data_IF_709517482860
#
_entry.id   IF_709517482860
#
_cell.length_a   1.000
_cell.length_b   1.000
_cell.length_c   1.000
_cell.angle_alpha   90.00
_cell.angle_beta   90.00
_cell.angle_gamma   90.00
#
_symmetry.space_group_name_H-M   'P 1'
#
loop_
_entity.id
_entity.type
_entity.pdbx_description
1 polymer ?
#
# COMPACT_ATOMS: atom_id res chain seq x y z
N UNK A 1 -30.01 -10.63 49.88
CA UNK A 1 -29.54 -11.10 51.41
C UNK A 1 -27.48 -10.83 50.89
N UNK A 2 -26.74 -9.66 50.66
CA UNK A 2 -25.84 -9.12 50.98
C UNK A 2 -24.98 -8.09 50.24
N UNK A 3 -25.18 -6.49 50.90
CA UNK A 3 -24.66 -5.54 50.29
C UNK A 3 -23.20 -5.91 50.29
N UNK A 4 -22.49 -5.42 49.36
CA UNK A 4 -20.92 -4.69 49.79
C UNK A 4 -20.59 -3.92 48.92
N UNK A 5 -20.53 -2.57 49.85
CA UNK A 5 -19.84 -1.45 49.57
C UNK A 5 -18.47 -1.55 49.38
N UNK A 6 -17.88 -0.55 48.56
CA UNK A 6 -16.80 -0.46 48.45
C UNK A 6 -16.49 1.10 48.32
N UNK A 7 -15.71 1.82 49.69
CA UNK A 7 -15.32 2.99 49.82
C UNK A 7 -14.19 3.64 48.89
N UNK A 8 -14.60 4.31 48.11
CA UNK A 8 -13.33 5.86 47.37
C UNK A 8 -12.63 6.53 48.40
N UNK A 9 -11.62 6.04 48.90
CA UNK A 9 -10.70 6.44 49.69
C UNK A 9 -9.67 7.41 48.56
N UNK A 10 -10.16 8.98 48.47
CA UNK A 10 -9.18 10.13 48.18
C UNK A 10 -7.76 10.14 48.91
N UNK A 11 -6.51 9.89 48.39
CA UNK A 11 -5.08 10.12 49.08
C UNK A 11 -5.24 11.96 48.24
N UNK A 12 -5.14 12.42 49.67
CA UNK A 12 -4.39 13.86 49.16
C UNK A 12 -2.27 13.57 49.09
N UNK A 13 -1.93 14.89 48.53
CA UNK A 13 -0.94 15.36 47.91
C UNK A 13 0.16 15.35 49.34
N UNK A 14 1.18 14.84 48.95
CA UNK A 14 2.75 15.59 49.48
C UNK A 14 3.66 16.07 48.89
N UNK A 15 3.83 17.02 49.02
CA UNK A 15 5.24 17.61 47.97
C UNK A 15 6.27 17.92 49.23
N UNK A 16 7.03 17.40 48.97
CA UNK A 16 8.45 17.30 49.98
C UNK A 16 9.11 18.49 49.80
N UNK A 17 9.87 19.47 50.91
CA UNK A 17 10.54 20.74 50.55
C UNK A 17 11.74 21.19 49.71
N UNK A 18 11.54 22.21 49.30
CA UNK A 18 12.31 22.80 48.89
C UNK A 18 12.83 24.48 48.78
N UNK A 19 13.54 25.02 49.34
CA UNK A 19 12.80 26.34 49.31
C UNK A 19 13.42 27.50 48.58
N UNK A 20 13.10 28.57 48.55
CA UNK A 20 13.66 30.05 47.76
C UNK A 20 12.64 31.01 48.75
N UNK A 21 13.62 32.37 49.32
CA UNK A 21 13.71 32.74 50.32
C UNK A 21 13.42 34.36 49.71
N UNK A 22 12.54 35.09 50.88
CA UNK A 22 12.19 36.78 50.51
C UNK A 22 12.39 37.79 49.96
N UNK A 23 11.32 38.00 49.65
CA UNK A 23 11.09 39.83 50.27
C UNK A 23 9.48 40.75 49.42
N UNK A 24 9.27 41.01 50.80
CA UNK A 24 8.57 42.28 50.60
C UNK A 24 7.35 42.93 49.87
N UNK A 25 5.92 43.18 50.42
CA UNK A 25 5.63 43.78 51.88
C UNK A 25 4.30 43.44 51.60
N UNK A 26 3.47 44.24 52.92
CA UNK A 26 2.06 43.72 53.35
C UNK A 26 0.65 44.77 52.62
N UNK A 27 -0.31 43.57 53.10
CA UNK A 27 -1.40 44.11 52.90
C UNK A 27 -2.36 45.11 53.81
N UNK A 28 -2.53 46.04 54.55
CA UNK A 28 -3.37 46.43 55.68
C UNK A 28 -4.62 45.78 56.11
N UNK A 29 -4.73 45.31 57.11
CA UNK A 29 -5.99 44.15 58.22
C UNK A 29 -7.31 45.45 57.51
N UNK A 30 -8.29 44.95 58.71
CA UNK A 30 -9.15 45.14 59.20
C UNK A 30 -10.42 45.85 58.13
N UNK A 31 -11.52 44.66 57.92
CA UNK A 31 -12.87 45.14 58.30
C UNK A 31 -14.15 43.99 57.83
N UNK A 32 -14.47 43.59 59.02
CA UNK A 32 -15.26 42.86 59.33
C UNK A 32 -17.10 43.54 59.10
N UNK A 33 -17.68 43.21 58.10
CA UNK A 33 -19.35 43.31 58.50
C UNK A 33 -20.27 42.43 57.43
N UNK A 34 -20.91 41.65 58.17
CA UNK A 34 -22.14 40.73 58.16
C UNK A 34 -23.29 41.37 56.51
N UNK A 35 -23.87 40.21 56.12
CA UNK A 35 -25.48 40.40 55.49
C UNK A 35 -25.51 40.77 54.29
N UNK A 36 -25.28 39.57 53.27
CA UNK A 36 -26.27 39.23 52.10
C UNK A 36 -28.13 39.79 52.45
N UNK A 37 -28.69 40.54 51.44
CA UNK A 37 -28.81 39.88 50.13
C UNK A 37 -29.22 40.59 49.14
N UNK A 38 -29.08 40.21 47.66
CA UNK A 38 -29.96 40.66 46.43
C UNK A 38 -30.01 41.97 45.82
N UNK A 39 -29.51 41.93 44.70
CA UNK A 39 -29.74 42.63 43.26
C UNK A 39 -29.64 43.61 43.12
N UNK A 40 -29.49 44.33 42.08
CA UNK A 40 -30.06 45.55 40.94
C UNK A 40 -29.04 46.16 40.32
N UNK A 41 -28.08 46.21 39.49
CA UNK A 41 -26.88 47.03 38.79
C UNK A 41 -27.96 47.23 37.61
N UNK A 42 -28.17 48.85 37.34
CA UNK A 42 -28.36 49.56 36.04
C UNK A 42 -27.19 50.72 36.80
N UNK A 43 -26.95 51.14 35.51
CA UNK A 43 -25.52 51.55 34.69
C UNK A 43 -25.41 53.43 35.42
N UNK A 44 -24.06 53.29 35.30
CA UNK A 44 -23.05 54.52 34.34
C UNK A 44 -21.71 54.80 35.42
N UNK A 45 -20.98 54.67 33.94
CA UNK A 45 -19.72 55.34 33.54
C UNK A 45 -18.74 56.08 34.66
N UNK A 46 -17.49 55.81 34.47
CA UNK A 46 -16.27 56.23 34.60
C UNK A 46 -15.29 55.46 34.01
N UNK A 47 -14.73 55.92 32.68
CA UNK A 47 -13.88 55.28 31.28
C UNK A 47 -12.13 55.70 32.48
N UNK A 48 -11.44 54.02 32.64
CA UNK A 48 -10.31 54.42 32.53
C UNK A 48 -9.83 53.63 31.01
N UNK A 49 -8.40 53.71 30.71
CA UNK A 49 -8.10 53.52 29.28
C UNK A 49 -6.96 52.24 30.07
N UNK A 50 -7.50 51.02 29.09
CA UNK A 50 -6.65 49.67 28.93
C UNK A 50 -5.75 49.74 27.47
N UNK A 51 -4.55 50.24 27.73
CA UNK A 51 -3.68 49.95 26.96
C UNK A 51 -4.08 48.44 26.61
N UNK A 52 -4.47 48.05 25.07
CA UNK A 52 -4.40 46.69 24.58
C UNK A 52 -3.20 46.84 23.53
N UNK A 53 -1.94 46.52 23.96
CA UNK A 53 -1.12 46.08 23.50
C UNK A 53 -1.18 44.84 22.06
N UNK A 54 -1.53 45.84 20.90
CA UNK A 54 -1.88 45.52 19.71
C UNK A 54 -1.15 45.11 19.05
N UNK A 55 0.00 44.38 19.50
CA UNK A 55 1.14 43.66 18.60
C UNK A 55 2.05 42.05 18.77
N UNK A 56 0.92 41.46 18.95
CA UNK A 56 0.88 39.95 18.99
C UNK A 56 0.28 38.83 18.36
N UNK A 57 0.58 39.59 16.92
CA UNK A 57 0.02 38.64 15.81
C UNK A 57 0.67 36.91 16.11
N UNK A 58 0.15 36.13 16.61
CA UNK A 58 -0.02 34.96 16.40
C UNK A 58 0.63 34.73 14.94
N UNK A 59 2.54 34.17 14.22
CA UNK A 59 2.13 33.85 13.10
C UNK A 59 1.65 32.42 13.32
N UNK A 60 0.99 32.18 12.32
CA UNK A 60 0.32 31.01 11.93
C UNK A 60 1.85 29.63 12.32
N UNK A 61 1.41 29.17 13.07
CA UNK A 61 2.26 27.74 13.26
C UNK A 61 2.31 27.18 12.06
N UNK A 62 2.99 26.90 10.99
CA UNK A 62 3.17 26.30 10.06
C UNK A 62 2.93 24.85 10.82
N UNK A 63 2.34 24.48 9.90
CA UNK A 63 1.70 23.30 10.08
C UNK A 63 3.13 21.87 10.49
N UNK A 64 2.91 21.24 11.58
CA UNK A 64 4.30 20.54 11.86
C UNK A 64 3.96 19.66 10.78
N UNK A 65 4.67 19.66 9.82
CA UNK A 65 4.96 18.56 8.73
C UNK A 65 5.58 17.01 9.57
N UNK A 66 4.55 15.84 9.67
CA UNK A 66 5.33 14.57 10.50
C UNK A 66 5.82 13.96 9.44
N UNK A 67 7.46 13.55 9.92
CA UNK A 67 7.94 12.25 8.99
C UNK A 67 7.53 10.85 9.10
N UNK A 68 7.73 10.55 7.62
CA UNK A 68 7.15 9.13 6.96
C UNK A 68 8.51 7.99 7.37
N UNK A 69 7.74 7.04 7.73
CA UNK A 69 8.85 5.98 8.17
C UNK A 69 8.44 4.51 7.01
N UNK A 70 9.71 3.88 6.90
CA UNK A 70 9.84 2.67 6.24
C UNK A 70 10.95 1.92 7.16
N UNK A 71 10.46 0.85 7.26
CA UNK A 71 11.45 0.34 8.41
C UNK A 71 11.64 1.19 9.75
N UNK A 72 12.95 1.02 9.66
CA UNK A 72 13.64 1.75 11.12
C UNK A 72 14.22 3.41 10.87
N UNK A 73 13.86 3.66 8.97
CA UNK A 73 14.81 4.87 8.80
C UNK A 73 13.40 5.63 8.49
N UNK A 74 13.59 7.06 8.98
CA UNK A 74 12.70 8.29 8.98
C UNK A 74 13.12 8.93 7.88
N UNK A 75 11.73 9.84 6.90
CA UNK A 75 12.12 10.45 5.68
C UNK A 75 11.16 11.62 6.06
N UNK A 76 12.03 12.49 5.38
CA UNK A 76 11.05 14.26 5.57
C UNK A 76 10.07 14.31 4.80
N UNK A 77 9.19 14.65 5.46
CA UNK A 77 7.91 15.22 4.00
C UNK A 77 8.71 15.91 2.87
N UNK A 78 7.84 15.35 2.14
CA UNK A 78 8.34 16.12 0.78
C UNK A 78 9.30 15.18 -0.02
N UNK A 79 9.87 14.10 0.78
CA UNK A 79 10.79 13.08 0.42
C UNK A 79 9.98 12.39 -0.73
N UNK A 80 10.84 12.42 -2.19
CA UNK A 80 10.06 11.25 -2.68
C UNK A 80 11.29 10.33 -3.51
N UNK A 81 10.24 9.33 -3.81
CA UNK A 81 11.24 7.80 -4.54
C UNK A 81 10.58 7.59 -6.10
N UNK A 82 11.10 7.31 -6.75
CA UNK A 82 10.89 6.75 -8.31
C UNK A 82 11.36 5.09 -7.93
N UNK A 83 10.85 4.39 -7.65
CA UNK A 83 10.60 3.05 -7.32
C UNK A 83 9.73 1.56 -8.17
N UNK A 84 9.82 0.72 -8.69
CA UNK A 84 9.46 -0.17 -8.74
C UNK A 84 7.63 0.50 -9.86
N UNK A 85 8.32 1.32 -10.96
CA UNK A 85 7.69 1.82 -11.73
C UNK A 85 6.30 2.70 -11.49
N UNK A 86 6.98 3.05 -10.16
CA UNK A 86 5.98 3.89 -9.27
C UNK A 86 6.44 4.94 -8.36
N UNK A 87 5.80 6.70 -9.15
CA UNK A 87 6.67 7.50 -8.39
C UNK A 87 5.70 7.81 -6.51
N UNK A 88 6.26 7.52 -5.77
CA UNK A 88 6.06 8.15 -4.36
C UNK A 88 6.69 8.68 -3.24
N UNK A 89 5.58 9.67 -2.82
CA UNK A 89 6.22 10.93 -1.96
C UNK A 89 5.57 10.80 -0.14
N UNK A 90 6.62 11.38 1.38
CA UNK A 90 5.82 11.28 2.14
C UNK A 90 5.20 13.17 2.20
N UNK A 91 4.26 12.74 2.85
CA UNK A 91 3.40 13.83 2.84
C UNK A 91 2.54 13.57 4.82
N UNK A 92 2.81 14.52 5.25
CA UNK A 92 2.43 14.40 7.01
C UNK A 92 2.15 13.06 7.18
N UNK A 93 3.64 12.62 7.66
CA UNK A 93 3.61 11.06 7.93
C UNK A 93 2.99 9.71 7.25
N UNK A 94 2.81 10.01 6.28
CA UNK A 94 1.94 9.05 5.23
C UNK A 94 2.96 9.33 3.75
N UNK A 95 2.59 8.22 3.00
CA UNK A 95 3.07 7.88 1.57
C UNK A 95 1.93 7.74 0.92
N UNK A 96 2.63 8.68 -0.30
CA UNK A 96 1.74 9.10 -1.20
C UNK A 96 2.03 8.42 -2.58
N UNK A 97 1.08 8.21 -3.69
CA UNK A 97 1.69 8.20 -5.44
C UNK A 97 0.74 9.32 -5.83
N UNK A 98 1.14 9.76 -6.92
CA UNK A 98 -0.09 10.47 -8.21
C UNK A 98 -0.33 9.51 -9.14
N UNK A 99 -0.27 7.94 -9.04
CA UNK A 99 -0.48 7.06 -9.99
C UNK A 99 -0.32 6.79 -11.06
N UNK A 100 1.07 7.33 -11.39
CA UNK A 100 1.52 7.48 -12.85
C UNK A 100 2.67 6.83 -12.77
N UNK A 101 2.51 5.39 -13.98
CA UNK A 101 3.38 4.78 -14.19
C UNK A 101 4.31 5.23 -15.00
N UNK A 102 6.06 4.76 -14.64
CA UNK A 102 6.97 4.89 -15.42
C UNK A 102 6.73 4.48 -16.19
N UNK A 103 7.08 5.08 -17.69
CA UNK A 103 6.83 5.01 -19.17
C UNK A 103 8.04 4.00 -19.71
N UNK A 104 9.16 4.18 -18.67
CA UNK A 104 10.55 3.00 -19.34
C UNK A 104 10.26 1.75 -18.79
N UNK A 105 8.96 1.76 -17.72
CA UNK A 105 8.88 -0.18 -17.73
C UNK A 105 8.49 -0.90 -18.52
N UNK A 106 8.84 -1.92 -18.44
CA UNK A 106 7.95 -2.95 -18.97
C UNK A 106 6.65 -3.56 -18.49
N UNK A 107 5.59 -3.44 -19.28
CA UNK A 107 4.27 -3.76 -19.25
C UNK A 107 3.67 -4.81 -19.92
N UNK A 108 3.16 -5.88 -19.10
CA UNK A 108 2.65 -7.04 -19.72
C UNK A 108 0.90 -7.04 -18.92
N UNK A 109 0.31 -8.58 -19.39
CA UNK A 109 -1.08 -8.29 -19.00
C UNK A 109 -1.41 -9.98 -18.97
N UNK A 110 -1.93 -10.19 -17.85
CA UNK A 110 -3.32 -11.43 -18.10
C UNK A 110 -4.76 -11.58 -17.85
N UNK A 111 -5.78 -11.59 -18.50
CA UNK A 111 -7.34 -11.65 -17.82
C UNK A 111 -7.69 -12.50 -17.63
N UNK A 112 -9.19 -12.64 -17.45
CA UNK A 112 -9.83 -14.37 -17.47
C UNK A 112 -10.38 -14.27 -18.71
N UNK A 113 -10.62 -15.53 -19.35
CA UNK A 113 -10.58 -15.75 -20.19
C UNK A 113 -9.48 -15.83 -21.27
N UNK A 114 -8.95 -16.68 -20.66
CA UNK A 114 -7.29 -15.91 -20.59
C UNK A 114 -6.63 -15.61 -21.92
N UNK A 115 -6.32 -14.48 -21.97
CA UNK A 115 -5.83 -13.31 -23.02
C UNK A 115 -4.24 -13.02 -22.35
N UNK A 116 -3.00 -13.75 -22.62
CA UNK A 116 -2.28 -12.77 -22.44
C UNK A 116 -1.34 -11.54 -23.30
N UNK A 117 -0.90 -11.00 -22.88
CA UNK A 117 0.13 -10.10 -23.67
C UNK A 117 1.61 -9.84 -22.56
N UNK A 118 2.69 -10.12 -23.93
CA UNK A 118 3.36 -10.71 -23.32
C UNK A 118 4.27 -9.29 -23.04
N UNK A 119 5.79 -8.75 -22.32
CA UNK A 119 6.35 -7.47 -22.56
C UNK A 119 6.57 -7.30 -23.62
N UNK A 120 6.75 -8.11 -24.45
CA UNK A 120 7.09 -7.26 -26.01
C UNK A 120 6.11 -7.38 -26.89
N UNK A 121 4.87 -7.68 -26.48
CA UNK A 121 3.62 -7.50 -27.29
C UNK A 121 3.03 -8.90 -27.82
N UNK A 122 3.75 -10.15 -27.40
CA UNK A 122 3.02 -11.14 -28.19
C UNK A 122 1.53 -11.44 -27.61
N UNK A 123 0.37 -11.68 -28.23
CA UNK A 123 -0.95 -11.74 -27.99
C UNK A 123 -1.29 -13.21 -28.00
N UNK A 124 -1.75 -13.99 -27.00
CA UNK A 124 -1.88 -15.11 -27.20
C UNK A 124 -2.96 -15.91 -25.74
N UNK A 125 -3.48 -16.81 -26.57
CA UNK A 125 -4.97 -17.59 -25.41
C UNK A 125 -4.26 -18.94 -24.55
N UNK A 126 -4.56 -18.76 -23.63
CA UNK A 126 -4.50 -20.36 -23.07
C UNK A 126 -5.23 -20.41 -21.53
N UNK A 127 -5.96 -21.82 -21.82
CA UNK A 127 -6.53 -21.99 -20.55
C UNK A 127 -6.64 -23.07 -19.76
N UNK A 128 -5.10 -22.83 -18.80
CA UNK A 128 -4.73 -23.79 -17.71
C UNK A 128 -5.36 -23.60 -16.09
N UNK A 129 -5.57 -25.05 -16.07
CA UNK A 129 -5.83 -25.39 -14.77
C UNK A 129 -4.57 -25.23 -13.60
N UNK A 130 -4.10 -24.38 -12.83
CA UNK A 130 -2.97 -24.33 -12.24
C UNK A 130 -2.37 -23.34 -11.36
N UNK A 131 -1.26 -23.49 -10.77
CA UNK A 131 -0.20 -22.21 -10.77
C UNK A 131 0.41 -21.85 -11.48
N UNK A 132 0.84 -20.93 -12.22
CA UNK A 132 1.91 -20.86 -13.24
C UNK A 132 2.74 -19.40 -12.90
N UNK A 133 3.60 -19.46 -13.53
CA UNK A 133 4.69 -18.38 -14.02
C UNK A 133 4.13 -17.51 -14.42
N UNK A 134 3.81 -15.92 -14.02
CA UNK A 134 3.40 -15.09 -15.03
C UNK A 134 4.88 -14.39 -15.64
N UNK A 135 5.76 -14.02 -14.84
CA UNK A 135 7.33 -13.67 -14.66
C UNK A 135 7.89 -14.39 -13.31
N UNK A 136 8.83 -14.54 -13.50
CA UNK A 136 9.98 -14.41 -12.86
C UNK A 136 11.34 -13.46 -13.16
N UNK A 137 12.47 -13.92 -12.27
CA UNK A 137 13.89 -13.43 -12.69
C UNK A 137 14.32 -14.93 -13.10
N UNK A 138 15.19 -14.78 -14.34
CA UNK A 138 15.53 -16.23 -14.84
C UNK A 138 14.64 -17.25 -15.17
N UNK A 139 15.15 -18.49 -15.25
CA UNK A 139 14.69 -19.43 -15.55
C UNK A 139 14.73 -20.47 -14.26
N UNK A 140 15.30 -20.59 -13.26
CA UNK A 140 15.44 -20.95 -12.14
C UNK A 140 14.37 -21.31 -11.63
N UNK A 141 14.19 -22.64 -10.75
CA UNK A 141 12.96 -23.35 -10.31
C UNK A 141 12.20 -22.51 -8.71
N UNK A 142 13.85 -21.69 -8.31
CA UNK A 142 13.54 -21.27 -6.93
C UNK A 142 13.80 -19.69 -7.45
N UNK A 143 13.33 -18.63 -8.05
CA UNK A 143 13.76 -17.75 -8.51
C UNK A 143 13.76 -16.78 -6.98
N UNK A 144 13.99 -15.77 -6.87
CA UNK A 144 14.61 -14.70 -5.97
C UNK A 144 13.25 -13.78 -5.73
N UNK A 145 12.71 -13.37 -6.88
CA UNK A 145 11.30 -12.63 -7.02
C UNK A 145 10.60 -12.87 -8.41
N UNK A 146 9.47 -13.23 -8.23
CA UNK A 146 8.29 -13.33 -9.05
C UNK A 146 7.04 -12.93 -9.00
N UNK A 147 6.11 -13.34 -9.80
CA UNK A 147 4.53 -12.97 -9.76
C UNK A 147 3.97 -14.42 -10.66
N UNK A 148 3.07 -15.12 -9.60
CA UNK A 148 2.49 -16.25 -10.45
C UNK A 148 1.10 -16.19 -9.57
N UNK A 149 0.21 -16.70 -10.94
CA UNK A 149 -1.18 -17.03 -10.74
C UNK A 149 -1.97 -17.94 -10.85
N UNK A 150 -2.62 -18.33 -10.04
CA UNK A 150 -3.81 -19.20 -10.20
C UNK A 150 -5.12 -19.49 -10.71
N UNK A 151 -4.68 -20.11 -11.87
CA UNK A 151 -6.04 -20.37 -13.04
C UNK A 151 -6.84 -21.11 -12.42
N UNK A 152 -8.02 -21.31 -12.72
CA UNK A 152 -9.15 -22.54 -12.45
C UNK A 152 -10.22 -22.11 -13.31
N UNK A 153 -11.37 -23.05 -13.57
CA UNK A 153 -12.29 -22.42 -14.28
C UNK A 153 -13.71 -21.45 -13.41
N UNK A 154 -13.68 -20.49 -14.32
CA UNK A 154 -14.30 -19.39 -14.05
C UNK A 154 -16.10 -19.88 -13.39
N UNK A 155 -16.58 -19.15 -12.88
CA UNK A 155 -17.72 -19.52 -12.17
C UNK A 155 -18.96 -19.44 -13.45
N UNK A 156 -19.32 -21.13 -13.00
CA UNK A 156 -20.82 -21.23 -13.67
C UNK A 156 -19.96 -21.65 -15.28
N UNK A 157 -18.79 -21.64 -15.94
CA UNK A 157 -17.89 -22.21 -17.12
C UNK A 157 -16.80 -23.05 -16.78
N UNK A 158 -17.10 -24.21 -17.24
CA UNK A 158 -16.28 -25.38 -17.05
C UNK A 158 -14.71 -25.44 -18.01
N UNK A 159 -14.95 -24.88 -19.27
CA UNK A 159 -14.31 -24.79 -20.48
C UNK A 159 -13.75 -23.49 -21.00
N UNK A 160 -13.36 -22.42 -19.56
CA UNK A 160 -13.23 -21.25 -19.58
C UNK A 160 -12.00 -21.27 -18.07
N UNK A 161 -10.95 -21.01 -18.07
CA UNK A 161 -10.19 -20.41 -16.82
C UNK A 161 -10.38 -19.07 -16.72
N UNK A 162 -10.01 -18.59 -15.44
CA UNK A 162 -10.28 -17.56 -14.76
C UNK A 162 -8.98 -17.15 -13.79
N UNK A 163 -8.42 -15.78 -13.76
CA UNK A 163 -7.33 -16.20 -12.54
C UNK A 163 -8.05 -16.07 -10.96
N UNK A 164 -7.69 -16.58 -9.94
CA UNK A 164 -8.17 -16.09 -8.97
C UNK A 164 -7.48 -15.83 -8.12
N UNK A 165 -6.19 -16.18 -7.38
CA UNK A 165 -4.86 -16.01 -6.39
C UNK A 165 -3.74 -15.37 -7.19
N UNK A 166 -3.64 -14.09 -7.10
CA UNK A 166 -1.76 -14.11 -7.09
C UNK A 166 -0.90 -14.08 -6.53
N UNK A 167 -0.04 -14.68 -6.51
CA UNK A 167 0.94 -14.94 -5.94
C UNK A 167 2.18 -13.86 -5.84
N UNK A 168 2.55 -13.20 -5.30
CA UNK A 168 3.82 -11.81 -5.27
C UNK A 168 4.99 -12.04 -4.60
N UNK A 169 6.39 -12.04 -4.67
CA UNK A 169 7.33 -12.00 -4.56
C UNK A 169 8.13 -10.75 -4.59
N UNK A 170 7.42 -9.83 -3.46
CA UNK A 170 8.34 -8.00 -3.77
C UNK A 170 9.49 -8.01 -3.40
N UNK A 171 10.13 -9.05 -2.63
CA UNK A 171 11.70 -8.68 -2.00
C UNK A 171 11.96 -9.96 -2.10
N UNK A 172 13.45 -10.19 -2.61
CA UNK A 172 14.38 -11.14 -1.91
C UNK A 172 14.27 -11.58 -0.53
N UNK A 173 14.03 -13.08 -0.62
CA UNK A 173 14.50 -13.77 0.93
C UNK A 173 13.20 -12.91 2.08
N UNK A 174 11.96 -12.74 1.60
CA UNK A 174 11.27 -12.52 2.61
C UNK A 174 9.88 -13.46 1.96
N UNK A 175 8.65 -13.79 2.25
CA UNK A 175 7.76 -14.72 2.35
C UNK A 175 6.92 -13.88 1.03
N UNK A 176 6.49 -14.40 0.16
CA UNK A 176 5.57 -14.11 -0.98
C UNK A 176 4.43 -13.70 -0.01
N UNK A 177 3.71 -12.42 -0.95
CA UNK A 177 2.33 -12.14 -0.78
C UNK A 177 0.84 -12.95 -1.46
N UNK A 178 -0.07 -13.24 -0.64
CA UNK A 178 -1.13 -14.08 -1.47
C UNK A 178 -2.25 -13.38 -1.37
N UNK A 179 -2.86 -12.97 -2.87
CA UNK A 179 -3.87 -12.00 -3.13
C UNK A 179 -5.08 -12.98 -3.42
N UNK A 180 -6.09 -12.79 -3.07
CA UNK A 180 -6.97 -13.84 -3.35
C UNK A 180 -8.00 -12.73 -3.50
N UNK A 181 -8.02 -12.62 -5.45
CA UNK A 181 -9.28 -11.72 -5.74
C UNK A 181 -11.31 -12.09 -5.09
N UNK A 182 -11.31 -11.35 -4.74
CA UNK A 182 -12.73 -11.46 -4.22
C UNK A 182 -14.05 -9.83 -5.25
N UNK A 183 -15.07 -10.22 -5.21
CA UNK A 183 -16.03 -9.15 -6.24
C UNK A 183 -16.79 -8.56 -4.53
N UNK A 184 -16.77 -7.08 -4.84
CA UNK A 184 -16.41 -6.37 -5.17
C UNK A 184 -14.54 -6.31 -4.92
N UNK A 185 -13.54 -5.94 -5.38
CA UNK A 185 -12.36 -6.13 -5.37
C UNK A 185 -11.67 -5.66 -3.97
N UNK A 186 -12.33 -4.32 -3.35
CA UNK A 186 -12.00 -3.94 -2.16
C UNK A 186 -11.87 -4.88 -0.72
N UNK A 187 -12.89 -6.04 -1.34
CA UNK A 187 -12.86 -7.48 -0.15
C UNK A 187 -11.56 -8.37 -0.52
N UNK A 188 -10.46 -8.04 -1.84
CA UNK A 188 -9.77 -9.06 -2.02
C UNK A 188 -8.83 -9.20 -0.79
N UNK A 189 -8.44 -10.39 -0.32
CA UNK A 189 -7.71 -11.10 0.33
C UNK A 189 -6.58 -10.81 0.60
N UNK A 190 -5.58 -9.88 1.21
CA UNK A 190 -3.90 -9.97 1.05
C UNK A 190 -3.83 -10.65 2.29
N UNK A 191 -2.98 -11.60 2.00
CA UNK A 191 -2.46 -12.89 3.19
C UNK A 191 -0.81 -13.12 2.67
N UNK A 192 0.01 -12.59 4.39
CA UNK A 192 1.40 -12.66 4.54
C UNK A 192 2.04 -13.26 5.43
N UNK A 193 2.42 -14.31 5.72
CA UNK A 193 2.81 -15.48 6.84
C UNK A 193 1.43 -15.71 7.55
N UNK A 194 0.67 -15.87 7.11
CA UNK A 194 -0.87 -16.29 7.87
C UNK A 194 -1.91 -14.77 8.08
N UNK A 195 -1.16 -13.55 7.92
CA UNK A 195 -2.13 -12.28 8.41
C UNK A 195 -2.82 -12.25 7.06
N UNK A 196 -4.22 -12.35 7.35
CA UNK A 196 -4.58 -11.79 6.12
C UNK A 196 -5.26 -9.72 6.69
N UNK A 197 -4.99 -8.92 5.61
CA UNK A 197 -5.63 -7.75 5.31
C UNK A 197 -6.01 -7.48 4.22
N UNK A 198 -7.06 -6.32 4.20
CA UNK A 198 -7.81 -5.69 3.12
C UNK A 198 -7.18 -4.17 2.41
N UNK A 199 -7.37 -4.07 2.08
CA UNK A 199 -6.82 -2.59 1.18
C UNK A 199 -8.03 -1.61 0.55
N UNK A 200 -8.74 -0.69 1.76
CA UNK A 200 -9.72 0.51 1.88
C UNK A 200 -9.45 0.84 0.12
N UNK A 201 -10.59 1.58 -0.32
CA UNK A 201 -10.69 2.30 -1.12
C UNK A 201 -9.96 3.22 -1.01
N UNK A 202 -8.94 4.08 -1.60
CA UNK A 202 -8.57 5.67 -0.96
C UNK A 202 -8.18 6.09 -2.51
N UNK A 203 -8.95 6.74 -2.98
CA UNK A 203 -8.99 7.53 -4.48
C UNK A 203 -7.58 8.92 -4.08
N UNK A 204 -6.99 8.83 -3.10
CA UNK A 204 -6.37 10.16 -2.82
C UNK A 204 -4.76 9.42 -2.94
N UNK A 205 -4.98 8.37 -3.29
CA UNK A 205 -3.66 7.46 -3.55
C UNK A 205 -2.16 7.81 -2.82
N UNK A 206 -3.02 7.35 -1.25
CA UNK A 206 -2.29 7.15 -0.21
C UNK A 206 -1.94 5.50 0.04
N UNK A 207 -0.63 5.70 -0.06
CA UNK A 207 -0.11 3.88 0.12
C UNK A 207 -0.59 3.36 1.57
N UNK A 208 -0.75 2.18 1.96
CA UNK A 208 -0.94 1.32 2.92
C UNK A 208 0.71 0.30 3.11
N UNK A 209 1.60 0.71 4.17
CA UNK A 209 2.57 -0.54 4.34
C UNK A 209 1.98 -1.67 5.01
N UNK A 210 1.82 -2.65 3.63
CA UNK A 210 1.57 -4.26 4.31
C UNK A 210 2.13 -4.63 5.61
N UNK A 211 1.34 -5.24 6.47
CA UNK A 211 1.94 -6.28 7.49
C UNK A 211 1.85 -7.88 7.28
N UNK A 212 3.13 -8.06 7.90
CA UNK A 212 3.29 -9.27 8.32
C UNK A 212 2.97 -10.27 9.73
N UNK A 213 3.21 -11.21 9.84
CA UNK A 213 2.97 -12.16 11.05
C UNK A 213 3.48 -10.92 12.20
N UNK A 214 1.75 -11.04 13.04
CA UNK A 214 2.02 -10.59 14.27
C UNK A 214 1.69 -9.10 14.38
N UNK A 215 1.40 -9.01 12.66
CA UNK A 215 1.16 -7.16 12.21
C UNK A 215 2.45 -6.47 12.34
N UNK A 216 3.51 -7.02 12.60
CA UNK A 216 4.78 -6.48 11.96
C UNK A 216 5.15 -6.01 10.50
N UNK A 217 5.63 -4.85 10.19
CA UNK A 217 6.30 -4.07 8.62
C UNK A 217 6.23 -5.13 8.20
N UNK A 218 6.04 -5.33 6.91
CA UNK A 218 6.43 -6.04 5.77
C UNK A 218 6.73 -5.20 5.06
N UNK A 219 7.74 -5.27 3.76
CA UNK A 219 8.42 -4.72 3.29
C UNK A 219 7.74 -4.19 1.60
N UNK A 220 6.44 -3.76 1.40
CA UNK A 220 5.85 -3.45 0.40
C UNK A 220 4.71 -2.96 0.90
N UNK A 221 4.08 -1.82 -0.13
CA UNK A 221 2.72 -1.38 0.16
C UNK A 221 1.89 -1.84 -1.17
N UNK A 222 0.71 -1.36 -0.58
CA UNK A 222 -0.58 -1.68 -1.41
C UNK A 222 -1.48 -0.03 -1.05
N UNK A 223 -2.13 -0.35 -2.29
CA UNK A 223 -3.11 0.59 -2.55
C UNK A 223 -4.30 0.61 -3.54
N UNK A 224 -5.84 1.10 -3.37
CA UNK A 224 -6.65 0.80 -3.96
C UNK A 224 -6.30 2.42 -5.21
N UNK A 225 -6.52 2.38 -6.41
CA UNK A 225 -7.27 3.39 -7.27
C UNK A 225 -7.71 2.98 -8.68
N UNK A 226 -8.48 3.69 -9.37
CA UNK A 226 -9.38 3.40 -10.54
C UNK A 226 -9.80 1.71 -10.85
N UNK A 227 -10.26 1.64 -9.37
CA UNK A 227 -11.08 0.50 -9.13
C UNK A 227 -10.35 -1.03 -8.99
N UNK A 228 -8.66 -0.99 -8.85
CA UNK A 228 -7.98 -1.80 -8.77
C UNK A 228 -6.91 -1.88 -7.58
N UNK A 229 -6.35 -3.05 -7.78
CA UNK A 229 -5.18 -2.89 -5.81
C UNK A 229 -4.07 -3.09 -6.72
N UNK A 230 -3.44 -2.39 -6.40
CA UNK A 230 -1.61 -2.43 -6.62
C UNK A 230 -1.18 -2.62 -5.71
N UNK A 231 0.31 -3.74 -5.68
CA UNK A 231 1.09 -4.18 -4.64
C UNK A 231 2.35 -4.24 -5.07
N UNK A 232 3.39 -3.50 -4.36
CA UNK A 232 4.71 -3.61 -5.00
C UNK A 232 5.67 -3.48 -3.57
N UNK A 233 7.23 -4.10 -3.83
CA UNK A 233 8.55 -3.86 -2.73
C UNK A 233 8.59 -2.28 -2.71
N UNK A 234 9.61 -1.76 -2.08
CA UNK A 234 9.86 -0.55 -1.67
C UNK A 234 11.47 -0.59 -1.54
N UNK A 235 12.13 -1.90 -0.78
CA UNK A 235 14.01 -2.15 -0.97
C UNK A 235 14.44 -2.27 -2.37
N UNK A 236 14.34 -3.37 -2.62
CA UNK A 236 14.73 -3.72 -4.08
C UNK A 236 13.84 -2.66 -5.43
N UNK A 237 14.06 -3.24 -6.68
CA UNK A 237 13.84 -2.53 -7.81
C UNK A 237 13.35 -3.81 -8.25
N UNK A 238 12.08 -4.09 -8.94
CA UNK A 238 11.61 -5.53 -9.54
C UNK A 238 10.56 -5.31 -9.66
N UNK A 239 8.64 -5.96 -9.39
CA UNK A 239 7.64 -5.78 -10.20
C UNK A 239 7.25 -4.62 -9.25
N UNK A 240 5.93 -4.36 -9.93
CA UNK A 240 4.69 -3.64 -9.51
C UNK A 240 3.17 -4.58 -10.14
N UNK A 241 2.39 -4.72 -9.20
CA UNK A 241 1.49 -5.46 -9.83
C UNK A 241 0.09 -5.18 -9.78
N UNK A 242 -0.72 -4.37 -10.57
CA UNK A 242 -1.77 -3.94 -10.45
C UNK A 242 -2.90 -4.95 -10.86
N UNK A 243 -3.81 -5.53 -10.00
CA UNK A 243 -5.06 -6.22 -10.29
C UNK A 243 -6.45 -5.50 -10.22
N UNK A 244 -7.03 -5.67 -11.18
CA UNK A 244 -8.09 -5.40 -11.41
C UNK A 244 -9.00 -6.37 -11.33
N UNK A 245 -10.46 -6.39 -11.45
CA UNK A 245 -11.80 -7.23 -11.58
C UNK A 245 -11.79 -8.66 -12.45
N UNK A 246 -11.04 -7.88 -13.63
CA UNK A 246 -11.15 -8.79 -14.93
C UNK A 246 -9.93 -9.05 -15.55
N UNK A 247 -8.70 -8.51 -14.98
CA UNK A 247 -7.29 -8.97 -15.67
C UNK A 247 -6.06 -8.34 -14.15
N UNK A 248 -4.56 -8.46 -14.78
CA UNK A 248 -3.62 -8.01 -13.73
C UNK A 248 -2.49 -7.40 -15.10
N UNK A 249 -1.97 -6.31 -15.02
CA UNK A 249 -1.08 -5.92 -15.19
C UNK A 249 0.42 -5.96 -14.54
N UNK A 250 1.34 -6.35 -15.10
CA UNK A 250 2.25 -6.69 -14.19
C UNK A 250 3.19 -5.64 -15.12
N UNK A 251 3.70 -5.21 -14.01
CA UNK A 251 4.98 -3.71 -14.54
C UNK A 251 6.21 -4.49 -13.65
N UNK A 252 7.33 -4.24 -14.64
CA UNK A 252 8.70 -4.68 -14.54
C UNK A 252 9.80 -3.56 -14.55
N UNK A 253 10.51 -3.19 -13.52
CA UNK A 253 11.58 -1.68 -13.29
C UNK A 253 12.76 -2.59 -14.09
N UNK A 254 13.35 -1.35 -15.02
CA UNK A 254 14.09 -1.31 -16.54
C UNK A 254 15.44 -2.32 -15.78
N UNK A 255 15.53 -2.62 -14.33
CA UNK A 255 16.95 -3.31 -14.25
C UNK A 255 16.61 -5.11 -14.22
N UNK A 256 15.49 -5.26 -14.56
CA UNK A 256 14.99 -7.25 -15.12
C UNK A 256 14.87 -6.99 -16.32
N UNK A 257 15.41 -6.00 -17.24
CA UNK A 257 15.25 -6.20 -18.48
C UNK A 257 16.16 -7.17 -19.13
N UNK A 258 15.68 -8.03 -20.21
CA UNK A 258 16.31 -9.73 -20.70
C UNK A 258 16.61 -10.10 -19.60
N UNK A 259 15.98 -10.27 -17.87
CA UNK A 259 16.37 -10.97 -17.04
C UNK A 259 15.47 -11.97 -17.17
N UNK A 260 14.17 -11.80 -17.43
CA UNK A 260 13.33 -12.38 -16.81
C UNK A 260 12.84 -14.03 -17.82
N UNK A 261 11.89 -14.54 -17.21
CA UNK A 261 10.96 -15.87 -17.72
C UNK A 261 9.90 -15.78 -17.26
N UNK A 262 8.99 -16.33 -18.06
CA UNK A 262 7.48 -16.98 -17.58
C UNK A 262 6.59 -16.64 -18.72
N UNK A 263 5.27 -17.00 -18.94
CA UNK A 263 4.15 -16.69 -19.94
C UNK A 263 4.20 -15.44 -20.17
N UNK A 264 4.62 -13.95 -19.72
CA UNK A 264 4.97 -12.84 -20.10
C UNK A 264 6.08 -12.34 -20.90
N UNK A 265 7.16 -13.68 -21.19
CA UNK A 265 8.20 -13.43 -22.06
C UNK A 265 8.88 -13.00 -21.30
N UNK A 266 10.21 -12.34 -21.62
CA UNK A 266 11.88 -12.53 -21.17
C UNK A 266 12.12 -10.96 -21.20
N UNK A 267 11.24 -10.15 -22.11
CA UNK A 267 10.98 -8.28 -21.88
C UNK A 267 12.94 -7.98 -22.59
N UNK A 268 12.97 -8.43 -24.16
CA UNK A 268 14.14 -7.80 -24.39
C UNK A 268 13.90 -6.82 -26.09
N UNK A 269 12.75 -6.79 -26.10
CA UNK A 269 12.36 -6.12 -27.53
C UNK A 269 11.93 -6.89 -28.52
N UNK A 270 12.19 -8.14 -28.38
CA UNK A 270 12.23 -9.18 -29.56
C UNK A 270 10.83 -10.03 -29.40
N UNK A 271 9.99 -9.55 -29.73
CA UNK A 271 8.18 -10.70 -29.73
C UNK A 271 8.94 -12.09 -30.15
N UNK A 272 9.68 -12.34 -31.51
CA UNK A 272 10.16 -13.86 -32.01
C UNK A 272 10.75 -15.17 -30.76
N UNK A 273 10.82 -14.55 -29.50
CA UNK A 273 12.00 -15.35 -28.59
C UNK A 273 10.70 -15.02 -27.12
N UNK A 274 9.81 -14.26 -26.94
CA UNK A 274 8.99 -14.39 -25.77
C UNK A 274 8.40 -15.80 -25.32
N UNK A 275 8.06 -16.81 -26.31
CA UNK A 275 7.56 -17.96 -26.17
C UNK A 275 8.76 -19.22 -25.92
N UNK A 276 9.53 -18.13 -25.22
CA UNK A 276 10.97 -19.86 -24.62
C UNK A 276 10.85 -20.24 -23.12
N UNK A 277 10.72 -21.58 -23.98
CA UNK A 277 10.85 -22.67 -22.41
C UNK A 277 11.82 -22.36 -21.44
N UNK A 278 11.64 -23.13 -20.02
CA UNK A 278 12.90 -22.97 -19.28
C UNK A 278 13.78 -23.96 -19.30
N UNK A 279 13.93 -24.70 -20.39
CA UNK A 279 14.81 -25.09 -20.95
C UNK A 279 15.88 -24.13 -21.90
N UNK A 280 15.43 -23.25 -22.24
CA UNK A 280 16.20 -22.19 -23.60
C UNK A 280 15.36 -22.28 -24.69
N UNK A 281 14.90 -23.31 -24.93
CA UNK A 281 14.29 -23.69 -26.71
C UNK A 281 12.72 -22.75 -26.71
N UNK A 282 12.92 -22.46 -27.54
CA UNK A 282 11.70 -21.41 -28.24
C UNK A 282 10.98 -21.93 -29.22
N UNK A 283 9.13 -22.21 -29.03
CA UNK A 283 7.92 -22.30 -29.59
C UNK A 283 7.96 -21.26 -30.43
N UNK A 284 7.38 -21.19 -31.25
CA UNK A 284 6.72 -20.48 -32.58
C UNK A 284 6.08 -19.85 -32.64
N UNK A 285 5.73 -18.09 -32.12
CA UNK A 285 4.59 -17.54 -31.82
C UNK A 285 3.54 -18.20 -32.54
N UNK A 286 2.56 -17.80 -31.86
CA UNK A 286 0.63 -18.15 -32.62
C UNK A 286 0.59 -17.00 -33.76
N UNK A 287 0.22 -17.62 -34.89
CA UNK A 287 0.28 -15.98 -35.86
C UNK A 287 -0.96 -15.62 -35.51
N UNK A 288 -0.70 -13.88 -35.22
CA UNK A 288 -1.56 -13.12 -34.96
C UNK A 288 -2.54 -12.79 -36.00
N UNK A 289 -3.21 -13.55 -37.04
CA UNK A 289 -4.07 -13.40 -37.74
C UNK A 289 -5.38 -13.13 -36.75
N UNK A 290 -5.45 -11.48 -37.20
CA UNK A 290 -6.82 -10.57 -36.31
C UNK A 290 -7.95 -10.94 -36.45
N UNK A 291 -8.32 -11.95 -37.84
CA UNK A 291 -9.86 -12.38 -38.11
C UNK A 291 -10.41 -13.48 -37.20
N UNK A 292 -9.26 -14.24 -36.70
CA UNK A 292 -9.87 -15.54 -36.20
C UNK A 292 -9.43 -16.04 -34.45
N UNK A 293 -10.04 -16.16 -33.54
CA UNK A 293 -9.83 -16.21 -32.27
C UNK A 293 -8.89 -17.52 -32.10
N UNK A 294 -9.40 -18.35 -32.65
CA UNK A 294 -8.63 -19.58 -32.65
C UNK A 294 -7.05 -19.88 -32.94
N UNK A 295 -6.56 -18.80 -34.24
CA UNK A 295 -5.02 -18.65 -34.44
C UNK A 295 -4.51 -18.00 -33.04
N UNK A 296 -4.74 -17.80 -31.72
CA UNK A 296 -4.39 -17.26 -31.23
C UNK A 296 -3.96 -18.34 -29.81
N UNK A 297 -4.01 -19.36 -30.12
CA UNK A 297 -3.90 -20.28 -29.47
C UNK A 297 -3.01 -21.08 -29.12
N UNK A 298 -2.16 -20.96 -28.32
CA UNK A 298 -0.93 -21.58 -27.93
C UNK A 298 -0.78 -23.04 -27.72
N UNK A 299 0.51 -23.97 -27.68
CA UNK A 299 0.31 -25.25 -27.66
C UNK A 299 0.79 -25.63 -25.98
N UNK A 300 -0.53 -25.92 -25.26
CA UNK A 300 -0.35 -26.67 -23.87
C UNK A 300 1.06 -27.02 -23.39
N UNK A 301 1.47 -27.44 -23.91
CA UNK A 301 3.19 -27.75 -23.61
C UNK A 301 4.05 -26.82 -23.21
N UNK A 302 3.91 -25.16 -23.59
CA UNK A 302 4.27 -24.03 -23.47
C UNK A 302 3.62 -23.74 -22.04
N UNK A 303 2.48 -23.29 -21.96
CA UNK A 303 1.89 -23.28 -20.19
C UNK A 303 2.01 -24.67 -19.35
N UNK A 304 2.45 -26.05 -19.83
CA UNK A 304 2.45 -26.70 -18.61
C UNK A 304 4.16 -26.43 -18.17
N UNK A 305 5.54 -25.87 -19.28
CA UNK A 305 6.47 -25.66 -18.69
C UNK A 305 6.89 -24.81 -17.62
N UNK A 306 5.92 -23.50 -17.27
CA UNK A 306 5.70 -22.55 -16.26
C UNK A 306 5.15 -22.96 -15.34
N UNK A 307 4.43 -23.94 -15.03
CA UNK A 307 3.46 -24.81 -14.04
C UNK A 307 4.81 -24.83 -12.95
#
# INVERSE_FOLDING_TARGET
>A
ERHGDILLRKKACRNIGGKCVKNRKPCPDDLTLELQPKKQFCYHKKSRCCFQDPTRTSTPSTPIQENCTLGELRYESGTEFNKNCMKYFCKNGKWYTSNQYNAACGVSSFNDDPHFTTFDGILFDWHGHSIYVMSQTGHDLCPETFVYSLFSSCSGISHVTCFHTVYFQPEPNTTNIEIVKAYPLFNSQITINGYTQYINDNPNGELTLLKGDNGTDYPAFAWMTDGCLHVMGYKTEGYLVKICQWGVTVFTYPTMKQNLGGLLGNWDNDTSNDLRFRNGTIMDPPQQIWSNWCDRLIDPIYGNDWK
#
